data_IF_691069319825
#
_entry.id   IF_691069319825
#
_cell.length_a   1.000
_cell.length_b   1.000
_cell.length_c   1.000
_cell.angle_alpha   90.00
_cell.angle_beta   90.00
_cell.angle_gamma   90.00
#
_symmetry.space_group_name_H-M   'P 1'
#
loop_
_entity.id
_entity.type
_entity.pdbx_description
1 polymer ?
#
# COMPACT_ATOMS: atom_id res chain seq x y z
N UNK A 1 -8.76 -4.53 -26.45
CA UNK A 1 -7.38 -4.60 -27.71
C UNK A 1 -6.24 -4.26 -27.03
N UNK A 2 -5.87 -3.15 -26.24
CA UNK A 2 -4.49 -2.81 -25.83
C UNK A 2 -4.05 -4.07 -24.76
N UNK A 3 -4.99 -4.59 -23.64
CA UNK A 3 -4.93 -5.49 -22.83
C UNK A 3 -4.43 -7.10 -23.76
N UNK A 4 -5.18 -7.10 -24.88
CA UNK A 4 -4.47 -8.65 -25.24
C UNK A 4 -3.67 -8.03 -26.20
N UNK A 5 -3.02 -7.16 -26.65
CA UNK A 5 -1.72 -6.82 -27.10
C UNK A 5 -0.60 -6.77 -25.90
N UNK A 6 -0.54 -6.10 -24.88
CA UNK A 6 0.43 -6.33 -23.92
C UNK A 6 0.40 -7.59 -23.32
N UNK A 7 -0.69 -8.72 -23.06
CA UNK A 7 -0.30 -9.97 -23.12
C UNK A 7 0.15 -10.92 -24.23
N UNK A 8 0.46 -10.30 -25.52
CA UNK A 8 0.36 -10.74 -26.55
C UNK A 8 1.77 -10.48 -26.30
N UNK A 9 2.31 -9.40 -25.93
CA UNK A 9 3.64 -9.26 -25.80
C UNK A 9 4.71 -9.65 -24.24
N UNK A 10 3.83 -10.78 -23.93
CA UNK A 10 4.52 -11.34 -22.75
C UNK A 10 4.60 -10.62 -21.33
N UNK A 11 3.73 -9.60 -21.00
CA UNK A 11 3.64 -9.33 -20.10
C UNK A 11 2.17 -9.97 -19.54
N UNK A 12 3.27 -10.31 -17.82
CA UNK A 12 2.34 -11.64 -17.02
C UNK A 12 1.28 -10.93 -16.30
N UNK A 13 0.35 -9.89 -16.86
CA UNK A 13 -0.57 -9.63 -15.70
C UNK A 13 -1.09 -8.26 -16.67
N UNK A 14 -2.71 -7.83 -16.70
CA UNK A 14 -3.25 -6.39 -16.91
C UNK A 14 -3.80 -6.02 -16.10
N UNK A 15 -3.08 -4.49 -15.39
CA UNK A 15 -3.84 -3.82 -14.76
C UNK A 15 -4.90 -2.64 -14.81
N UNK A 16 -5.81 -2.80 -14.64
CA UNK A 16 -7.10 -1.90 -15.71
C UNK A 16 -6.98 -0.82 -14.04
N UNK A 17 -6.21 0.45 -14.09
CA UNK A 17 -6.42 1.25 -13.15
C UNK A 17 -7.33 2.16 -12.96
N UNK A 18 -8.15 2.22 -12.25
CA UNK A 18 -8.97 3.98 -11.53
C UNK A 18 -10.35 3.56 -12.04
N UNK A 19 -10.54 2.04 -12.11
CA UNK A 19 -11.84 2.27 -12.60
C UNK A 19 -13.59 2.41 -11.89
N UNK A 20 -13.01 4.10 -12.12
CA UNK A 20 -14.21 4.91 -11.62
C UNK A 20 -15.00 5.82 -12.68
N UNK A 21 -15.84 6.65 -11.81
CA UNK A 21 -16.50 8.05 -13.02
C UNK A 21 -14.90 9.04 -12.37
N UNK A 22 -15.01 10.65 -13.19
CA UNK A 22 -14.18 11.20 -12.36
C UNK A 22 -14.96 11.31 -11.32
N UNK A 23 -14.76 12.64 -10.23
CA UNK A 23 -14.63 12.65 -8.85
C UNK A 23 -13.96 13.92 -8.02
N UNK A 24 -12.86 14.54 -9.16
CA UNK A 24 -11.83 15.31 -9.03
C UNK A 24 -12.96 17.18 -8.24
N UNK A 25 -12.84 17.64 -7.50
CA UNK A 25 -13.41 18.75 -6.77
C UNK A 25 -14.03 19.63 -8.12
N UNK A 26 -14.97 20.15 -8.03
CA UNK A 26 -15.54 20.77 -8.97
C UNK A 26 -16.44 20.20 -10.12
N UNK A 27 -16.23 19.06 -10.02
CA UNK A 27 -16.52 18.32 -11.64
C UNK A 27 -17.92 17.84 -11.25
N UNK A 28 -18.46 17.89 -10.06
CA UNK A 28 -19.82 17.64 -9.31
C UNK A 28 -20.80 18.65 -10.04
N UNK A 29 -21.47 18.53 -11.29
CA UNK A 29 -22.10 19.61 -11.61
C UNK A 29 -21.72 19.85 -13.25
N UNK A 30 -20.25 20.11 -13.94
CA UNK A 30 -19.90 20.60 -14.79
C UNK A 30 -19.58 18.96 -15.66
N UNK A 31 -19.79 17.75 -15.11
CA UNK A 31 -20.34 16.99 -16.43
C UNK A 31 -20.75 16.40 -16.48
N UNK A 32 -21.92 16.10 -17.20
CA UNK A 32 -23.22 14.90 -17.54
C UNK A 32 -22.81 13.75 -18.15
N UNK A 33 -22.91 12.74 -17.45
CA UNK A 33 -22.68 11.54 -17.96
C UNK A 33 -23.73 11.18 -18.84
N UNK A 34 -24.41 10.83 -19.57
CA UNK A 34 -25.69 10.37 -20.56
C UNK A 34 -26.01 8.98 -20.31
N UNK A 35 -26.79 9.04 -19.03
CA UNK A 35 -26.61 7.26 -18.34
C UNK A 35 -28.27 7.21 -18.66
N UNK A 36 -28.60 5.89 -19.33
CA UNK A 36 -29.94 5.78 -19.60
C UNK A 36 -31.01 5.71 -18.31
N UNK A 37 -32.09 6.42 -18.41
CA UNK A 37 -33.08 6.21 -17.55
C UNK A 37 -33.18 5.34 -16.02
N UNK A 38 -33.01 5.34 -14.98
CA UNK A 38 -32.99 4.52 -13.67
C UNK A 38 -31.32 3.88 -13.57
N UNK A 39 -30.30 4.31 -14.32
CA UNK A 39 -28.86 3.98 -14.14
C UNK A 39 -28.24 4.78 -13.39
N UNK A 40 -27.09 4.25 -12.65
CA UNK A 40 -26.38 5.23 -12.09
C UNK A 40 -25.04 4.66 -12.03
N UNK A 41 -24.06 5.39 -11.36
CA UNK A 41 -22.73 5.10 -11.72
C UNK A 41 -22.35 3.66 -11.42
N UNK A 42 -22.58 3.35 -10.05
CA UNK A 42 -22.28 1.93 -9.67
C UNK A 42 -22.73 0.75 -10.35
N UNK A 43 -23.92 1.31 -11.08
CA UNK A 43 -24.34 0.16 -12.25
C UNK A 43 -23.80 0.01 -13.40
N UNK A 44 -23.26 1.60 -14.01
CA UNK A 44 -22.57 1.56 -15.06
C UNK A 44 -20.83 0.99 -14.74
N UNK A 45 -20.01 1.33 -13.70
CA UNK A 45 -19.03 0.43 -13.66
C UNK A 45 -19.22 -0.99 -13.38
N UNK A 46 -20.34 -1.37 -12.18
CA UNK A 46 -20.14 -2.82 -12.54
C UNK A 46 -20.52 -3.53 -14.00
N UNK A 47 -20.97 -3.01 -14.54
CA UNK A 47 -21.37 -3.80 -15.82
C UNK A 47 -19.89 -3.74 -16.93
N UNK A 48 -19.63 -2.38 -17.25
CA UNK A 48 -17.72 -2.54 -17.54
C UNK A 48 -17.09 -3.68 -17.15
N UNK A 49 -17.09 -3.63 -15.58
CA UNK A 49 -16.00 -4.42 -15.22
C UNK A 49 -16.53 -5.76 -15.56
N UNK A 50 -18.03 -6.56 -16.05
CA UNK A 50 -18.55 -7.67 -16.28
C UNK A 50 -18.21 -7.56 -17.39
N UNK A 51 -17.90 -6.47 -18.50
CA UNK A 51 -17.17 -6.47 -19.97
C UNK A 51 -15.76 -7.18 -20.03
N UNK A 52 -14.98 -6.30 -18.86
CA UNK A 52 -14.04 -6.32 -18.82
C UNK A 52 -13.46 -7.88 -18.22
N UNK A 53 -13.94 -8.49 -17.43
CA UNK A 53 -14.25 -9.95 -16.99
C UNK A 53 -14.38 -10.48 -18.36
N UNK A 54 -15.24 -10.39 -18.88
CA UNK A 54 -15.49 -11.41 -20.02
C UNK A 54 -14.62 -11.57 -21.28
N UNK A 55 -14.15 -10.53 -21.79
CA UNK A 55 -12.75 -10.00 -22.23
C UNK A 55 -11.30 -10.70 -21.82
N UNK A 56 -11.58 -10.43 -20.76
CA UNK A 56 -10.00 -10.85 -20.20
C UNK A 56 -9.93 -12.31 -19.48
N UNK A 57 -10.72 -13.01 -19.77
CA UNK A 57 -10.51 -14.94 -19.91
C UNK A 57 -10.10 -14.79 -20.77
N UNK A 58 -10.12 -14.44 -22.28
CA UNK A 58 -8.91 -14.48 -23.18
C UNK A 58 -7.70 -14.29 -22.75
N UNK A 59 -7.23 -13.51 -22.19
CA UNK A 59 -5.85 -12.93 -21.86
C UNK A 59 -4.79 -14.32 -21.74
N UNK A 60 -5.43 -15.01 -20.93
CA UNK A 60 -4.49 -16.12 -20.29
C UNK A 60 -3.43 -15.40 -19.40
N UNK A 61 -3.51 -14.44 -19.01
CA UNK A 61 -2.69 -13.94 -17.78
C UNK A 61 -3.68 -12.98 -16.65
N UNK A 62 -3.34 -12.74 -15.50
CA UNK A 62 -4.01 -12.00 -14.48
C UNK A 62 -4.79 -11.51 -14.54
N UNK A 63 -5.69 -10.50 -14.32
CA UNK A 63 -6.36 -9.05 -14.04
C UNK A 63 -6.27 -8.66 -13.07
N UNK A 64 -5.99 -7.12 -12.63
CA UNK A 64 -6.09 -6.52 -11.74
C UNK A 64 -7.01 -5.47 -12.18
N UNK A 65 -7.54 -5.09 -10.99
CA UNK A 65 -8.17 -3.66 -10.42
C UNK A 65 -7.83 -2.61 -9.46
N UNK A 66 -6.79 -1.45 -9.69
CA UNK A 66 -6.75 -0.59 -8.70
C UNK A 66 -7.79 -0.07 -8.38
N UNK A 67 -8.38 0.37 -6.80
CA UNK A 67 -9.57 0.65 -6.45
C UNK A 67 -9.06 1.98 -5.35
N UNK A 68 -9.40 3.08 -5.27
CA UNK A 68 -9.69 3.76 -4.14
C UNK A 68 -9.13 3.77 -2.83
N UNK A 69 -7.85 4.10 -2.20
CA UNK A 69 -8.30 3.12 -0.81
C UNK A 69 -9.38 3.76 -0.07
N UNK A 70 -9.95 5.18 -0.21
CA UNK A 70 -11.04 5.49 0.21
C UNK A 70 -12.32 4.40 -0.25
N UNK A 71 -12.72 4.15 -1.49
CA UNK A 71 -13.47 3.18 -2.00
C UNK A 71 -13.14 1.86 -1.33
N UNK A 72 -11.97 1.19 -1.13
CA UNK A 72 -11.96 0.15 -0.49
C UNK A 72 -12.17 0.16 1.02
N UNK A 73 -11.86 0.87 1.72
CA UNK A 73 -12.08 1.49 3.41
C UNK A 73 -13.53 1.49 2.72
N UNK A 74 -14.94 1.15 4.24
CA UNK A 74 -16.01 1.55 4.04
C UNK A 74 -15.92 2.81 4.52
N UNK A 75 -14.98 4.20 4.31
CA UNK A 75 -15.07 5.44 4.68
C UNK A 75 -15.79 6.42 4.65
N UNK A 76 -17.04 5.80 3.96
CA UNK A 76 -18.11 7.18 2.96
C UNK A 76 -17.50 8.17 1.93
N UNK A 77 -16.27 8.01 1.88
CA UNK A 77 -15.43 9.19 1.29
C UNK A 77 -15.44 8.86 0.14
N UNK A 78 -15.80 7.94 -0.92
CA UNK A 78 -15.50 7.34 -2.40
C UNK A 78 -16.36 8.20 -2.85
N UNK A 79 -16.38 8.52 -3.77
CA UNK A 79 -17.30 9.39 -4.78
C UNK A 79 -17.49 8.96 -6.38
N UNK A 80 -16.34 8.23 -6.74
CA UNK A 80 -15.90 7.96 -7.89
C UNK A 80 -17.31 6.58 -8.42
N UNK A 81 -18.00 6.37 -7.72
CA UNK A 81 -19.04 5.07 -7.75
C UNK A 81 -18.38 3.90 -7.77
N UNK A 82 -17.00 3.70 -7.28
CA UNK A 82 -16.78 2.12 -7.20
C UNK A 82 -17.17 1.73 -6.09
N UNK A 83 -17.33 0.13 -6.22
CA UNK A 83 -17.68 -0.66 -5.54
C UNK A 83 -17.31 -2.16 -5.08
N UNK A 84 -16.32 -2.12 -3.85
CA UNK A 84 -15.38 -3.00 -3.57
C UNK A 84 -15.78 -4.53 -4.19
N UNK A 85 -17.14 -4.69 -4.09
CA UNK A 85 -18.16 -5.69 -3.61
C UNK A 85 -17.77 -5.89 -5.26
N UNK A 86 -18.51 -5.01 -6.56
CA UNK A 86 -18.47 -5.30 -7.78
C UNK A 86 -16.77 -5.48 -8.33
N UNK A 87 -16.02 -5.24 -8.20
CA UNK A 87 -14.65 -5.13 -8.10
C UNK A 87 -14.06 -6.78 -7.93
N UNK A 88 -14.14 -6.59 -6.35
CA UNK A 88 -13.24 -7.99 -5.75
C UNK A 88 -12.89 -8.94 -6.19
N UNK A 89 -14.81 -9.40 -6.83
CA UNK A 89 -15.36 -10.90 -7.27
C UNK A 89 -14.41 -11.15 -9.09
N UNK A 90 -14.19 -10.05 -9.16
CA UNK A 90 -14.08 -9.94 -11.02
C UNK A 90 -12.45 -10.04 -11.61
N UNK A 91 -12.01 -9.71 -10.54
CA UNK A 91 -10.01 -9.76 -10.75
C UNK A 91 -9.07 -10.66 -10.02
N UNK A 92 -8.75 -11.14 -10.70
CA UNK A 92 -7.00 -12.32 -9.74
C UNK A 92 -6.75 -11.05 -8.44
N UNK A 93 -6.16 -10.21 -9.09
CA UNK A 93 -5.66 -8.87 -8.00
C UNK A 93 -6.72 -8.04 -7.72
N UNK A 94 -6.61 -7.66 -6.47
CA UNK A 94 -7.10 -6.23 -6.18
C UNK A 94 -6.41 -5.60 -5.40
N UNK A 95 -5.95 -4.28 -5.87
CA UNK A 95 -5.00 -3.39 -5.82
C UNK A 95 -5.15 -2.01 -4.84
N UNK A 96 -5.83 -2.48 -3.78
CA UNK A 96 -6.65 -0.80 -2.89
C UNK A 96 -5.04 0.20 -2.96
N UNK A 97 -5.31 1.51 -3.17
CA UNK A 97 -4.37 2.50 -3.47
C UNK A 97 -4.39 3.11 -1.50
N UNK A 98 -3.03 2.47 -1.23
CA UNK A 98 -3.50 2.95 0.33
C UNK A 98 -2.06 3.94 1.10
N UNK A 99 -2.55 5.24 -0.50
CA UNK A 99 -1.81 6.48 -0.29
C UNK A 99 -2.16 7.35 0.56
N UNK A 100 -1.67 7.49 1.47
CA UNK A 100 -2.02 8.19 2.62
C UNK A 100 -2.30 10.15 2.95
N UNK A 101 -1.75 10.39 1.84
CA UNK A 101 -1.80 12.12 1.19
C UNK A 101 -3.35 12.30 0.69
N UNK A 102 -4.12 10.38 0.39
CA UNK A 102 -5.12 10.55 -0.77
C UNK A 102 -6.61 10.87 0.57
N UNK A 103 -5.97 10.50 1.49
CA UNK A 103 -7.46 10.12 2.54
C UNK A 103 -7.41 11.87 3.05
N UNK A 104 -8.68 12.30 3.50
CA UNK A 104 -9.17 13.32 4.00
C UNK A 104 -8.69 13.02 5.63
N UNK A 105 -8.50 14.25 6.10
CA UNK A 105 -8.24 14.96 7.47
C UNK A 105 -9.21 13.75 8.80
N UNK A 106 -9.10 13.39 9.41
CA UNK A 106 -9.95 12.67 10.04
C UNK A 106 -10.51 11.34 9.76
N UNK A 107 -9.83 10.52 8.74
CA UNK A 107 -9.73 9.16 8.28
C UNK A 107 -9.29 8.31 9.39
N UNK A 108 -10.56 7.82 9.66
CA UNK A 108 -9.93 6.52 10.49
C UNK A 108 -9.99 6.85 11.92
N UNK A 109 -10.11 8.62 12.13
CA UNK A 109 -9.77 9.18 13.21
C UNK A 109 -8.59 9.51 13.48
N UNK A 110 -7.50 10.04 12.31
CA UNK A 110 -6.50 10.32 11.94
C UNK A 110 -6.58 11.97 11.93
N UNK A 111 -6.29 12.61 12.38
CA UNK A 111 -5.91 14.36 12.46
C UNK A 111 -5.36 14.87 11.31
N UNK A 112 -4.20 13.88 10.61
CA UNK A 112 -3.70 14.10 9.37
C UNK A 112 -3.13 12.69 9.20
N UNK A 113 -3.81 11.54 8.63
CA UNK A 113 -3.36 10.56 8.23
C UNK A 113 -2.14 10.66 7.33
N UNK A 114 -1.63 12.11 6.47
CA UNK A 114 0.12 11.75 5.74
C UNK A 114 1.41 11.57 6.21
N UNK A 115 0.72 12.00 8.26
CA UNK A 115 1.84 11.84 8.98
C UNK A 115 1.86 10.57 10.16
N UNK A 116 0.65 9.34 9.56
CA UNK A 116 0.31 8.34 10.42
C UNK A 116 0.22 7.34 9.76
N UNK A 117 1.40 6.88 8.10
CA UNK A 117 1.57 6.01 7.82
C UNK A 117 1.07 4.49 8.39
N UNK A 118 1.97 4.20 9.24
CA UNK A 118 1.01 2.52 9.99
C UNK A 118 0.01 2.42 10.22
N UNK A 119 -0.34 3.55 10.51
CA UNK A 119 -1.87 3.69 11.53
C UNK A 119 -3.03 3.56 10.64
N UNK A 120 -2.65 4.23 9.59
CA UNK A 120 -3.86 4.73 8.35
C UNK A 120 -3.71 3.45 7.49
N UNK A 121 -2.15 2.66 7.02
CA UNK A 121 -2.84 1.79 6.24
C UNK A 121 -2.93 0.18 6.87
N UNK A 122 -2.78 0.41 8.29
CA UNK A 122 -3.46 -0.71 9.01
C UNK A 122 -5.04 -0.69 9.02
N UNK A 123 -5.39 0.57 9.38
CA UNK A 123 -7.12 0.58 9.55
C UNK A 123 -7.44 0.34 8.24
N UNK A 124 -6.71 0.58 6.99
CA UNK A 124 -7.51 0.62 5.37
C UNK A 124 -7.44 -0.92 5.33
N UNK A 125 -6.27 -1.78 5.08
CA UNK A 125 -6.40 -3.36 4.91
C UNK A 125 -7.10 -3.86 5.46
N UNK A 126 -7.32 -3.59 7.39
CA UNK A 126 -7.90 -4.00 7.50
C UNK A 126 -9.63 -4.31 7.25
N UNK A 127 -10.17 -3.13 6.95
CA UNK A 127 -11.37 -2.61 6.36
C UNK A 127 -11.28 -3.71 5.00
N UNK A 128 -10.40 -3.39 3.75
CA UNK A 128 -10.34 -4.43 2.79
C UNK A 128 -10.07 -5.84 2.95
N UNK A 129 -9.22 -6.32 3.89
CA UNK A 129 -9.57 -7.75 4.39
C UNK A 129 -11.16 -8.25 4.58
N UNK A 130 -11.69 -7.69 5.66
CA UNK A 130 -12.74 -7.84 5.58
C UNK A 130 -13.73 -7.80 4.87
N UNK A 131 -14.01 -6.72 3.91
CA UNK A 131 -14.67 -6.88 2.66
C UNK A 131 -14.47 -7.98 1.54
N UNK A 132 -13.31 -8.08 1.32
CA UNK A 132 -12.55 -8.82 0.84
C UNK A 132 -13.33 -10.07 1.11
N UNK A 133 -13.05 -10.93 2.46
CA UNK A 133 -13.55 -12.08 2.72
C UNK A 133 -14.90 -11.88 2.67
N UNK A 134 -15.89 -11.02 2.88
CA UNK A 134 -17.44 -11.22 2.38
C UNK A 134 -18.21 -11.27 0.78
N UNK A 135 -16.91 -11.31 0.23
CA UNK A 135 -17.03 -11.93 -1.63
C UNK A 135 -16.26 -13.23 -1.86
N UNK A 136 -17.40 -13.88 -2.38
CA UNK A 136 -16.68 -15.19 -3.15
C UNK A 136 -16.03 -15.13 -3.71
N UNK A 137 -14.70 -15.78 -4.18
CA UNK A 137 -14.21 -15.93 -5.11
C UNK A 137 -13.12 -14.23 -5.24
N UNK A 138 -13.44 -13.58 -3.99
CA UNK A 138 -12.40 -12.48 -4.01
C UNK A 138 -10.44 -12.56 -4.40
N UNK A 139 -10.67 -11.88 -5.67
CA UNK A 139 -9.16 -11.60 -5.66
C UNK A 139 -8.36 -11.67 -4.62
N UNK A 140 -6.46 -12.34 -4.93
CA UNK A 140 -5.97 -11.59 -3.87
C UNK A 140 -5.66 -9.88 -3.74
N UNK A 141 -5.17 -9.77 -2.52
CA UNK A 141 -4.86 -8.32 -2.14
C UNK A 141 -4.09 -8.35 -2.23
N UNK A 142 -3.50 -6.99 -3.12
CA UNK A 142 -2.07 -6.41 -3.59
C UNK A 142 -2.10 -4.93 -3.93
N UNK A 143 -1.77 -4.40 -2.18
CA UNK A 143 -2.14 -3.03 -1.69
C UNK A 143 -0.78 -2.25 -2.95
N UNK A 144 -0.91 -0.81 -3.24
CA UNK A 144 -0.47 -0.01 -3.49
C UNK A 144 -0.06 1.08 -2.59
N UNK A 145 1.58 1.38 -2.18
CA UNK A 145 2.13 1.80 -1.28
C UNK A 145 2.85 3.56 -1.92
N UNK A 146 2.63 4.53 -0.99
CA UNK A 146 3.09 5.70 -1.80
C UNK A 146 4.45 5.93 -1.21
N UNK A 147 5.26 6.52 -2.27
CA UNK A 147 7.07 6.90 -2.10
C UNK A 147 6.78 8.58 -2.53
N UNK A 148 6.07 8.98 -2.50
CA UNK A 148 6.33 10.72 -2.52
C UNK A 148 5.63 11.59 -1.87
N UNK A 149 6.24 12.53 -1.25
CA UNK A 149 5.72 13.61 -0.52
C UNK A 149 4.68 14.46 -1.39
N UNK A 150 3.51 14.91 -0.74
CA UNK A 150 2.31 15.26 -1.24
C UNK A 150 1.98 16.21 0.08
N UNK A 151 1.81 17.84 -0.06
CA UNK A 151 0.97 18.69 1.24
C UNK A 151 2.57 18.80 2.13
N UNK A 152 1.83 18.97 3.02
CA UNK A 152 3.30 19.32 4.29
C UNK A 152 4.19 18.41 4.86
N UNK A 153 3.51 16.65 5.10
CA UNK A 153 4.82 15.81 5.37
C UNK A 153 5.76 15.32 4.13
N UNK A 154 7.19 15.24 4.65
CA UNK A 154 7.77 14.96 3.74
C UNK A 154 7.67 12.97 3.91
N UNK A 155 8.02 12.85 3.12
CA UNK A 155 7.58 11.39 2.48
C UNK A 155 9.48 10.26 2.49
N UNK A 156 9.75 10.12 3.79
CA UNK A 156 10.95 9.33 4.00
C UNK A 156 11.10 7.81 4.16
N UNK A 157 12.20 7.06 3.91
CA UNK A 157 12.27 6.12 3.78
C UNK A 157 11.80 5.40 5.73
N UNK A 158 11.43 6.09 6.63
CA UNK A 158 10.71 5.73 8.09
C UNK A 158 9.33 5.51 7.50
N UNK A 159 8.72 6.40 7.02
CA UNK A 159 7.01 6.73 6.51
C UNK A 159 7.16 5.07 5.31
N UNK A 160 7.99 5.01 4.34
CA UNK A 160 7.48 3.87 3.20
C UNK A 160 7.41 3.09 4.45
N UNK A 161 8.40 2.57 5.22
CA UNK A 161 8.72 1.24 5.95
C UNK A 161 7.49 1.45 7.05
N UNK A 162 6.50 2.26 7.31
CA UNK A 162 5.26 2.07 8.31
C UNK A 162 4.48 1.75 7.25
N UNK A 163 4.21 1.91 6.03
CA UNK A 163 3.01 1.02 5.26
C UNK A 163 3.58 -0.38 5.06
N UNK A 164 4.62 -0.51 5.06
CA UNK A 164 5.38 -2.00 4.53
C UNK A 164 5.09 -2.84 5.74
N UNK A 165 5.38 -2.14 6.75
CA UNK A 165 5.16 -3.44 7.73
C UNK A 165 3.92 -3.31 8.16
N UNK A 166 2.37 -1.96 8.17
CA UNK A 166 1.68 -2.83 7.98
C UNK A 166 0.86 -3.41 7.43
N UNK A 167 1.46 -3.77 6.17
CA UNK A 167 1.20 -4.60 4.89
C UNK A 167 1.36 -6.28 5.69
N UNK A 168 2.52 -6.20 6.24
CA UNK A 168 3.11 -7.36 6.94
C UNK A 168 2.49 -7.45 7.87
N UNK A 169 1.83 -7.10 9.05
CA UNK A 169 1.21 -6.85 10.46
C UNK A 169 0.01 -7.94 10.02
N UNK A 170 -0.27 -6.91 8.39
CA UNK A 170 -2.27 -7.62 8.38
C UNK A 170 -1.93 -9.09 7.31
N UNK A 171 -0.86 -9.80 7.78
CA UNK A 171 -0.32 -10.43 6.85
C UNK A 171 -0.34 -10.50 5.31
N UNK A 172 -0.14 -9.43 4.66
CA UNK A 172 -0.12 -8.73 2.98
C UNK A 172 1.39 -8.57 3.07
N UNK A 173 1.30 -9.96 2.34
CA UNK A 173 3.14 -9.89 1.81
C UNK A 173 3.68 -9.60 0.43
N UNK A 174 2.53 -9.32 -1.10
CA UNK A 174 2.35 -8.57 -1.91
C UNK A 174 2.49 -7.11 -1.69
N UNK A 175 3.23 -6.34 -2.50
CA UNK A 175 2.23 -5.18 -2.89
C UNK A 175 3.40 -4.32 -3.48
N UNK A 176 2.66 -3.10 -4.58
CA UNK A 176 3.24 -2.31 -5.56
C UNK A 176 3.68 -1.04 -4.43
N UNK A 177 4.71 -0.32 -5.68
CA UNK A 177 4.94 1.00 -4.82
C UNK A 177 4.97 2.45 -5.84
N UNK A 178 4.84 3.31 -5.63
CA UNK A 178 4.41 4.40 -6.33
C UNK A 178 5.07 5.50 -6.12
N UNK A 179 5.71 6.29 -6.77
CA UNK A 179 6.38 7.58 -7.30
C UNK A 179 6.22 8.22 -8.18
N UNK A 180 5.48 8.99 -8.86
CA UNK A 180 5.62 10.04 -9.59
C UNK A 180 6.49 10.43 -10.62
N UNK A 181 7.53 11.10 -10.15
CA UNK A 181 9.31 10.74 -10.71
C UNK A 181 9.49 9.87 -10.73
N UNK A 182 9.27 7.83 -10.11
CA UNK A 182 9.71 6.92 -10.46
C UNK A 182 11.13 7.06 -9.87
N UNK A 183 11.29 7.93 -8.79
CA UNK A 183 12.38 7.72 -7.73
C UNK A 183 11.79 7.05 -6.94
N UNK A 184 12.62 5.78 -6.28
CA UNK A 184 12.32 5.47 -4.90
C UNK A 184 13.34 5.26 -4.16
N UNK A 185 12.45 5.33 -3.06
CA UNK A 185 13.44 5.39 -1.50
C UNK A 185 14.30 3.95 -1.60
N UNK A 186 14.91 3.40 -1.72
CA UNK A 186 15.90 2.46 -1.85
C UNK A 186 15.95 2.10 -0.70
N UNK A 187 16.52 3.07 0.58
CA UNK A 187 16.85 2.85 2.05
C UNK A 187 15.58 1.84 2.76
N UNK A 188 14.55 2.09 2.07
CA UNK A 188 13.05 1.75 2.86
C UNK A 188 12.68 0.36 2.36
N UNK A 189 13.06 -0.13 1.17
CA UNK A 189 13.27 -1.77 0.68
C UNK A 189 13.80 -2.70 1.16
N UNK A 190 15.34 -2.18 2.00
CA UNK A 190 16.09 -3.28 2.81
C UNK A 190 15.68 -3.46 3.67
N UNK A 191 15.54 -4.58 4.71
CA UNK A 191 15.20 -5.12 6.02
C UNK A 191 16.42 -4.19 6.78
N UNK A 192 15.96 -3.41 7.30
CA UNK A 192 17.02 -2.74 8.65
C UNK A 192 17.55 -3.59 9.26
N UNK A 193 19.00 -3.96 8.77
CA UNK A 193 20.09 -4.20 9.35
C UNK A 193 19.81 -4.32 10.93
N UNK A 194 20.07 -5.71 11.55
CA UNK A 194 19.79 -6.25 12.85
C UNK A 194 20.32 -4.96 13.72
N UNK A 195 19.38 -4.42 14.81
CA UNK A 195 19.65 -3.60 15.49
C UNK A 195 21.21 -4.36 16.12
N UNK A 196 22.22 -4.13 15.76
CA UNK A 196 23.45 -4.10 17.09
C UNK A 196 23.11 -3.98 18.51
N UNK A 197 22.63 -4.90 19.52
CA UNK A 197 23.04 -4.26 20.83
C UNK A 197 23.70 -4.39 21.24
N UNK A 198 24.08 -2.72 21.36
CA UNK A 198 25.57 -2.46 21.92
C UNK A 198 25.27 -1.95 23.48
N UNK A 199 24.45 -2.56 24.08
CA UNK A 199 24.50 -2.95 25.60
C UNK A 199 25.34 -4.38 26.26
N UNK A 200 25.74 -4.59 24.71
CA UNK A 200 26.55 -5.99 25.49
C UNK A 200 28.38 -5.26 25.36
N UNK A 201 28.55 -4.15 24.98
CA UNK A 201 30.13 -3.39 24.81
C UNK A 201 30.63 -3.09 26.38
N UNK A 202 29.71 -2.65 27.53
CA UNK A 202 30.57 -2.01 29.13
C UNK A 202 30.63 -2.90 29.64
N UNK A 203 32.08 -3.89 29.23
CA UNK A 203 32.29 -4.68 29.86
C UNK A 203 33.64 -4.12 30.57
N UNK A 204 33.80 -3.51 31.89
CA UNK A 204 34.85 -2.65 32.88
C UNK A 204 36.38 -3.81 32.11
N UNK A 205 37.28 -2.77 32.27
CA UNK A 205 38.48 -3.57 32.28
C UNK A 205 39.18 -4.13 33.66
N UNK A 206 39.67 -5.77 33.44
CA UNK A 206 39.90 -6.33 34.77
C UNK A 206 40.92 -5.28 35.08
N UNK A 207 41.36 -5.38 36.76
CA UNK A 207 41.96 -4.49 37.12
C UNK A 207 43.41 -5.25 36.98
N UNK A 208 44.91 -4.66 36.49
CA UNK A 208 46.23 -4.80 36.61
C UNK A 208 46.27 -5.61 38.17
N UNK A 209 47.15 -6.81 38.34
CA UNK A 209 47.26 -7.24 39.25
C UNK A 209 48.76 -6.57 39.66
N UNK A 210 49.08 -6.48 41.12
CA UNK A 210 50.15 -5.86 41.36
C UNK A 210 51.80 -6.83 41.48
N UNK A 211 52.33 -6.39 40.71
CA UNK A 211 53.72 -7.04 40.64
C UNK A 211 54.40 -6.82 41.67
N UNK A 212 54.82 -7.25 42.77
CA UNK A 212 55.63 -7.42 43.89
C UNK A 212 57.05 -7.05 43.34
N UNK A 213 57.72 -6.18 44.22
CA UNK A 213 58.94 -5.78 44.02
C UNK A 213 59.98 -6.78 44.74
N UNK A 214 61.06 -7.64 44.33
CA UNK A 214 61.94 -8.01 45.37
C UNK A 214 62.96 -6.98 45.88
N UNK A 215 62.98 -7.20 47.12
CA UNK A 215 64.19 -6.47 48.19
C UNK A 215 66.04 -6.89 47.42
N UNK A 216 66.41 -5.79 47.85
CA UNK A 216 67.94 -6.03 47.34
C UNK A 216 68.84 -6.60 48.52
N UNK A 217 69.75 -7.52 47.98
CA UNK A 217 71.01 -8.38 48.54
C UNK A 217 71.87 -7.81 49.34
N UNK A 218 72.07 -7.37 50.27
CA UNK A 218 73.27 -7.30 50.86
C UNK A 218 74.86 -7.58 50.39
N UNK A 219 75.73 -7.01 49.98
CA UNK A 219 77.47 -7.59 50.08
C UNK A 219 77.78 -7.59 51.22
N UNK A 220 78.23 -8.51 51.38
CA UNK A 220 79.75 -8.65 52.58
C UNK A 220 80.97 -7.34 51.27
#
# INVERSE_FOLDING_TARGET
DLASEAAARGFGAVEFDDVRFPDAPGMAGAVRFALPPGRDRARAIRDGLAFLDYRAGALGVPIAFTVAGAAAADSGAARGGERWDALAGRADLVMPREFPSAFPAGAFGLADPAAQPYELVSRALADAKRRNSAVRGAGTLVPWYQDFSMGAAAYDSARVRDEIRAGYAAGIRSWLMWNPASRYTEAALHEPAPRRDTTAARAKPAAKGKKGHPAPARRR
#
